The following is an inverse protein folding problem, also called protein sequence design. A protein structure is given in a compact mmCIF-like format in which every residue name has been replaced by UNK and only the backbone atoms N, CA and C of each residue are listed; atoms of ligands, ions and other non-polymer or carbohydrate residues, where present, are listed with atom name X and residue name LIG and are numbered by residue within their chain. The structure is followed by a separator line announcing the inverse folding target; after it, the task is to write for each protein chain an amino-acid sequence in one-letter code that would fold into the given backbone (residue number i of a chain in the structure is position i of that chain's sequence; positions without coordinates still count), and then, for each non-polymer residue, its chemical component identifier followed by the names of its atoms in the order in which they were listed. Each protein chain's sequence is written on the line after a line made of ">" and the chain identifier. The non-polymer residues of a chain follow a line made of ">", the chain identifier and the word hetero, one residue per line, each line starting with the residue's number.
data_IF_636593804852
#
_entry.id   IF_636593804852
#
_cell.length_a   1.000
_cell.length_b   1.000
_cell.length_c   1.000
_cell.angle_alpha   90.00
_cell.angle_beta   90.00
_cell.angle_gamma   90.00
#
_symmetry.space_group_name_H-M   'P 1'
#
loop_
_entity.id
_entity.type
_entity.pdbx_description
1 polymer ?
#
# COMPACT_ATOMS: atom_id res chain seq x y z
N UNK A 1 23.17 24.67 18.16
CA UNK A 1 21.71 24.30 18.52
C UNK A 1 21.39 24.05 19.78
N UNK A 2 20.48 25.21 20.49
CA UNK A 2 20.74 24.93 22.11
C UNK A 2 19.02 24.08 22.09
N UNK A 3 19.45 23.23 23.26
CA UNK A 3 18.13 22.37 23.36
C UNK A 3 16.43 23.02 23.33
N UNK A 4 16.19 24.03 23.73
CA UNK A 4 15.05 24.75 23.34
C UNK A 4 14.93 25.43 21.63
N UNK A 5 16.00 25.42 20.80
CA UNK A 5 15.80 26.21 19.44
C UNK A 5 14.98 24.39 18.98
N UNK A 6 16.02 23.02 19.00
CA UNK A 6 15.42 21.70 18.55
C UNK A 6 13.77 21.42 19.53
N UNK A 7 13.16 21.80 20.92
CA UNK A 7 12.14 21.98 21.05
C UNK A 7 10.88 23.03 20.16
N UNK A 8 11.60 24.01 19.44
CA UNK A 8 10.76 24.96 19.09
C UNK A 8 10.06 24.39 17.66
N UNK A 9 11.57 23.71 16.96
CA UNK A 9 11.58 23.26 15.54
C UNK A 9 10.18 22.31 15.74
N UNK A 10 10.67 21.19 16.66
CA UNK A 10 9.83 19.62 16.98
C UNK A 10 8.42 20.41 17.19
N UNK A 11 8.04 21.30 17.89
CA UNK A 11 6.94 21.69 17.69
C UNK A 11 6.36 22.02 16.58
N UNK A 12 6.83 22.71 16.10
CA UNK A 12 6.50 23.70 14.64
C UNK A 12 6.24 22.10 13.48
N UNK A 13 6.91 21.33 13.70
CA UNK A 13 6.90 20.28 12.81
C UNK A 13 6.12 19.16 13.16
N UNK A 14 5.48 19.05 14.77
CA UNK A 14 4.38 18.05 14.54
C UNK A 14 2.96 18.67 14.35
N UNK A 15 2.63 20.01 14.66
CA UNK A 15 1.61 20.88 14.37
C UNK A 15 1.29 21.10 12.90
N UNK A 16 2.47 21.07 12.11
CA UNK A 16 2.33 20.81 10.36
C UNK A 16 2.24 19.53 10.42
N UNK A 17 1.79 18.41 10.82
CA UNK A 17 1.38 17.18 10.63
C UNK A 17 0.12 16.97 10.31
N UNK A 18 -0.67 17.18 9.40
CA UNK A 18 -2.09 16.43 9.33
C UNK A 18 -2.54 15.77 10.04
N UNK A 19 -3.21 15.83 11.29
CA UNK A 19 -4.12 14.62 12.20
C UNK A 19 -4.44 13.44 11.51
N UNK A 20 -5.17 13.63 10.00
CA UNK A 20 -5.60 12.65 9.46
C UNK A 20 -4.58 11.97 8.82
N UNK A 21 -3.42 11.94 9.22
CA UNK A 21 -2.14 11.14 8.20
C UNK A 21 -2.16 9.90 9.44
N UNK A 22 -2.72 9.95 10.33
CA UNK A 22 -2.55 8.50 11.25
C UNK A 22 -3.68 7.18 10.80
N UNK A 23 -4.53 7.72 9.34
CA UNK A 23 -5.44 7.14 8.57
C UNK A 23 -4.82 6.43 7.39
N UNK A 24 -3.14 6.39 7.82
CA UNK A 24 -2.82 5.77 6.55
C UNK A 24 -3.15 4.22 6.36
N UNK A 25 -4.44 4.16 6.17
CA UNK A 25 -4.74 2.13 6.03
C UNK A 25 -3.56 2.02 5.37
N UNK A 26 -2.80 0.52 5.89
CA UNK A 26 -2.41 0.14 6.32
C UNK A 26 -2.40 -0.35 5.07
N UNK A 27 -1.40 -0.34 3.66
CA UNK A 27 -1.74 -0.66 2.34
C UNK A 27 -2.33 -2.08 2.93
N UNK A 28 -3.82 -2.75 2.29
CA UNK A 28 -4.60 -3.44 2.16
C UNK A 28 -4.62 -3.48 1.07
N UNK A 29 -4.36 -5.56 0.93
CA UNK A 29 -4.45 -6.22 -0.39
C UNK A 29 -6.09 -6.59 -0.87
N UNK A 30 -6.62 -5.96 -1.89
CA UNK A 30 -7.81 -6.24 -2.39
C UNK A 30 -8.19 -7.70 -2.40
N UNK A 31 -9.58 -8.09 -1.93
CA UNK A 31 -9.75 -9.32 -1.82
C UNK A 31 -10.04 -10.47 -3.22
N UNK A 32 -9.01 -11.03 -3.64
CA UNK A 32 -8.79 -11.79 -5.05
C UNK A 32 -9.86 -12.61 -5.02
N UNK A 33 -10.23 -12.46 -6.55
CA UNK A 33 -11.66 -13.29 -7.12
C UNK A 33 -10.87 -14.29 -8.01
N UNK A 34 -11.33 -15.53 -7.41
CA UNK A 34 -10.59 -16.89 -7.89
C UNK A 34 -11.74 -17.33 -8.03
N UNK A 35 -11.53 -17.79 -9.68
CA UNK A 35 -12.49 -19.17 -9.95
C UNK A 35 -11.36 -20.41 -10.86
N UNK A 36 -12.41 -21.63 -10.09
CA UNK A 36 -11.35 -22.96 -10.71
C UNK A 36 -12.55 -23.68 -11.80
N UNK A 37 -11.65 -24.09 -12.77
CA UNK A 37 -12.69 -24.69 -13.80
C UNK A 37 -11.68 -26.22 -14.06
N UNK A 38 -12.21 -26.89 -13.83
CA UNK A 38 -10.76 -28.31 -13.45
C UNK A 38 -9.74 -28.15 -13.36
N UNK A 39 -8.82 -28.50 -14.04
CA UNK A 39 -7.02 -27.94 -14.17
C UNK A 39 -7.15 -26.33 -14.33
N UNK A 40 -8.00 -25.60 -14.73
CA UNK A 40 -7.32 -24.44 -14.96
C UNK A 40 -7.65 -23.55 -13.52
N UNK A 41 -6.92 -22.25 -13.16
CA UNK A 41 -7.71 -21.58 -12.26
C UNK A 41 -7.29 -19.72 -12.83
N UNK A 42 -8.40 -18.99 -12.79
CA UNK A 42 -8.57 -17.94 -13.24
C UNK A 42 -8.77 -16.73 -12.70
N UNK A 43 -7.52 -15.88 -12.00
CA UNK A 43 -7.82 -14.52 -11.17
C UNK A 43 -8.49 -13.23 -11.90
N UNK A 44 -9.55 -13.15 -11.89
CA UNK A 44 -10.66 -12.13 -12.28
C UNK A 44 -10.24 -10.72 -12.07
N UNK A 45 -9.94 -10.53 -11.02
CA UNK A 45 -8.87 -9.11 -10.36
C UNK A 45 -7.73 -9.01 -10.43
N UNK A 46 -6.87 -9.73 -10.93
CA UNK A 46 -5.85 -9.69 -10.92
C UNK A 46 -5.01 -8.44 -11.66
N UNK A 47 -5.24 -7.30 -12.80
CA UNK A 47 -5.10 -5.95 -12.37
C UNK A 47 -5.44 -5.21 -11.60
N UNK A 48 -6.46 -5.19 -11.25
CA UNK A 48 -6.63 -4.23 -9.63
C UNK A 48 -5.93 -4.93 -8.78
N UNK A 49 -5.45 -6.26 -8.01
CA UNK A 49 -4.45 -6.50 -7.51
C UNK A 49 -3.49 -6.06 -7.69
N UNK A 50 -2.83 -5.98 -8.80
CA UNK A 50 -1.45 -5.70 -9.04
C UNK A 50 -1.07 -4.23 -9.11
N UNK A 51 -2.37 -3.40 -10.03
CA UNK A 51 -2.72 -1.95 -9.93
C UNK A 51 -2.48 -1.63 -8.51
N UNK A 52 -3.09 -2.29 -7.25
CA UNK A 52 -3.15 -1.78 -5.85
C UNK A 52 -2.03 -1.78 -5.34
N UNK A 53 -0.87 -2.79 -5.52
CA UNK A 53 0.64 -2.88 -5.16
C UNK A 53 1.23 -1.91 -5.69
N UNK A 54 1.02 -1.34 -6.54
CA UNK A 54 2.08 -0.49 -7.67
C UNK A 54 3.30 -0.90 -8.18
N UNK A 55 2.85 -2.07 -8.96
CA UNK A 55 3.71 -3.17 -9.56
C UNK A 55 3.29 -3.34 -11.32
N UNK A 56 4.26 -3.78 -11.63
CA UNK A 56 3.98 -4.36 -13.10
C UNK A 56 3.54 -5.67 -13.17
N UNK A 57 2.32 -5.83 -14.01
CA UNK A 57 1.31 -7.26 -13.99
C UNK A 57 2.58 -8.49 -14.74
N UNK A 58 3.61 -8.39 -15.35
CA UNK A 58 4.40 -9.49 -15.87
C UNK A 58 5.20 -9.48 -15.01
N UNK A 59 6.07 -9.31 -14.14
CA UNK A 59 6.78 -9.13 -13.05
C UNK A 59 5.72 -10.14 -11.68
N UNK A 60 4.33 -9.59 -11.81
CA UNK A 60 3.75 -10.48 -10.91
C UNK A 60 3.71 -11.98 -11.14
N UNK A 61 2.93 -12.00 -12.53
CA UNK A 61 2.70 -12.92 -13.34
C UNK A 61 3.84 -14.21 -13.85
N UNK A 62 5.11 -13.62 -13.52
CA UNK A 62 6.02 -15.01 -13.47
C UNK A 62 6.60 -15.97 -12.15
N UNK A 63 5.87 -14.80 -10.99
CA UNK A 63 5.59 -15.92 -9.75
C UNK A 63 4.41 -16.68 -9.63
N UNK A 64 3.46 -17.05 -11.02
CA UNK A 64 1.99 -17.71 -10.90
C UNK A 64 2.55 -19.06 -11.41
N UNK A 65 2.61 -19.88 -11.19
CA UNK A 65 2.49 -21.45 -11.53
C UNK A 65 1.46 -21.90 -12.46
#
# INVERSE_FOLDING_TARGET
>A
MTNRDYEELLERARDRIPKDISERSRWTMPQPDIMIEGSQTILRNFSEIVDSMDRDANHVFQYLP
#
